data_IF_103368314085
#
_entry.id   IF_103368314085
#
_cell.length_a   1.000
_cell.length_b   1.000
_cell.length_c   1.000
_cell.angle_alpha   90.00
_cell.angle_beta   90.00
_cell.angle_gamma   90.00
#
_symmetry.space_group_name_H-M   'P 1'
#
loop_
_entity.id
_entity.type
_entity.pdbx_description
1 polymer ?
#
# COMPACT_ATOMS: atom_id res chain seq x y z
N UNK A 1 2.17 10.24 -11.41
CA UNK A 1 3.43 10.53 -11.69
C UNK A 1 4.67 10.84 -10.61
N UNK A 2 4.77 11.69 -9.94
CA UNK A 2 5.42 12.04 -8.47
C UNK A 2 5.89 10.63 -8.18
N UNK A 3 4.62 9.57 -7.54
CA UNK A 3 5.20 8.47 -7.10
C UNK A 3 6.18 7.50 -7.53
N UNK A 4 6.02 7.23 -8.90
CA UNK A 4 6.65 6.29 -9.09
C UNK A 4 8.41 7.14 -9.59
N UNK A 5 8.40 8.50 -10.11
CA UNK A 5 9.98 8.87 -9.75
C UNK A 5 10.10 8.93 -8.71
N UNK A 6 9.62 9.43 -7.61
CA UNK A 6 10.44 9.39 -6.41
C UNK A 6 10.67 7.81 -5.99
N UNK A 7 10.03 6.43 -6.57
CA UNK A 7 10.27 5.10 -6.15
C UNK A 7 11.61 4.58 -7.06
N UNK A 8 11.85 5.39 -8.19
CA UNK A 8 12.95 4.96 -8.78
C UNK A 8 14.47 5.79 -8.69
N UNK A 9 14.20 7.41 -8.04
CA UNK A 9 15.52 7.69 -7.33
C UNK A 9 15.63 7.21 -6.25
N UNK A 10 15.05 6.66 -5.78
CA UNK A 10 14.98 6.08 -4.48
C UNK A 10 16.15 4.30 -4.70
N UNK A 11 15.00 3.79 -5.60
CA UNK A 11 15.72 2.74 -6.27
C UNK A 11 17.25 2.93 -6.68
N UNK A 12 17.44 4.23 -7.65
CA UNK A 12 18.34 4.41 -8.20
C UNK A 12 19.47 4.65 -7.56
N UNK A 13 19.25 5.25 -6.69
CA UNK A 13 20.49 5.49 -5.28
C UNK A 13 20.73 4.04 -4.27
N UNK A 14 19.36 3.11 -3.74
CA UNK A 14 20.03 2.19 -3.68
C UNK A 14 19.46 0.79 -3.67
N UNK A 15 19.24 0.51 -5.00
CA UNK A 15 18.47 0.00 -5.54
C UNK A 15 19.20 -1.82 -5.85
N UNK A 16 20.46 -1.33 -5.67
CA UNK A 16 21.26 -3.36 -5.32
C UNK A 16 20.94 -3.55 -4.06
N UNK A 17 19.85 -2.66 -3.30
CA UNK A 17 19.48 -3.64 -1.95
C UNK A 17 18.48 -4.30 -2.22
N UNK A 18 17.81 -3.99 -3.37
CA UNK A 18 15.92 -4.68 -3.14
C UNK A 18 15.70 -4.65 -4.49
N UNK A 19 16.20 -5.49 -5.33
CA UNK A 19 15.84 -6.34 -7.10
C UNK A 19 14.42 -6.70 -6.93
N UNK A 20 13.89 -6.75 -6.04
CA UNK A 20 12.31 -7.26 -5.83
C UNK A 20 11.68 -5.52 -6.04
N UNK A 21 11.54 -4.73 -4.94
CA UNK A 21 10.83 -3.31 -4.92
C UNK A 21 11.06 -2.76 -6.89
N UNK A 22 12.59 -2.99 -7.70
CA UNK A 22 12.30 -2.66 -9.09
C UNK A 22 11.63 -3.89 -9.60
N UNK A 23 11.23 -4.83 -9.72
CA UNK A 23 10.37 -5.56 -10.26
C UNK A 23 8.78 -5.14 -10.26
N UNK A 24 8.57 -4.98 -8.88
CA UNK A 24 7.45 -4.51 -8.59
C UNK A 24 6.93 -3.01 -9.40
N UNK A 25 7.78 -2.51 -9.08
CA UNK A 25 7.70 -1.08 -9.85
C UNK A 25 7.90 -1.05 -11.47
N UNK A 26 8.50 -1.73 -12.03
CA UNK A 26 8.12 -2.55 -13.26
C UNK A 26 6.79 -3.48 -13.99
N UNK A 27 6.38 -4.12 -13.00
CA UNK A 27 4.96 -4.72 -12.86
C UNK A 27 4.02 -3.62 -12.65
N UNK A 28 4.15 -2.45 -12.11
CA UNK A 28 2.75 -1.40 -12.04
C UNK A 28 2.91 -0.29 -13.30
N UNK A 29 4.06 -0.11 -13.86
CA UNK A 29 4.68 0.40 -14.99
C UNK A 29 4.06 0.10 -16.21
N UNK A 30 4.01 -1.25 -16.41
CA UNK A 30 3.79 -2.35 -17.21
C UNK A 30 2.26 -2.38 -17.68
N UNK A 31 0.95 -2.24 -16.59
CA UNK A 31 -0.11 -2.04 -16.08
C UNK A 31 -0.65 -0.88 -16.04
N UNK A 32 -0.89 0.46 -16.51
CA UNK A 32 -1.35 1.63 -15.96
C UNK A 32 -2.56 1.67 -16.04
N UNK A 33 -3.42 1.72 -14.98
CA UNK A 33 -4.61 1.76 -14.99
C UNK A 33 -5.05 3.18 -15.72
N UNK A 34 -6.22 2.33 -16.46
CA UNK A 34 -6.77 3.22 -18.04
C UNK A 34 -8.18 4.07 -17.08
N UNK A 35 -7.88 5.25 -17.66
CA UNK A 35 -8.64 6.33 -17.14
C UNK A 35 -9.75 6.50 -16.16
N UNK A 36 -8.70 6.45 -14.71
CA UNK A 36 -9.15 6.36 -12.94
C UNK A 36 -10.14 7.86 -13.09
N UNK A 37 -11.17 7.34 -12.48
CA UNK A 37 -11.57 8.70 -11.34
C UNK A 37 -10.84 9.39 -10.46
N UNK A 38 -10.94 10.23 -10.61
CA UNK A 38 -9.82 11.31 -9.92
C UNK A 38 -10.77 11.83 -8.71
N UNK A 39 -10.91 11.82 -7.62
CA UNK A 39 -11.56 12.05 -6.68
C UNK A 39 -9.96 12.45 -5.76
N UNK A 40 -10.49 12.77 -4.34
CA UNK A 40 -9.93 12.96 -3.11
C UNK A 40 -9.24 11.51 -2.54
N UNK A 41 -8.04 11.49 -2.22
CA UNK A 41 -7.54 10.22 -1.78
C UNK A 41 -6.34 10.40 -0.35
N UNK A 42 -6.74 9.38 0.21
CA UNK A 42 -6.02 9.31 1.98
C UNK A 42 -4.41 8.85 1.49
N UNK A 43 -4.65 8.30 1.16
CA UNK A 43 -3.30 7.98 0.80
C UNK A 43 -2.61 6.95 1.58
N UNK A 44 -3.19 6.95 2.76
CA UNK A 44 -2.88 5.78 4.15
C UNK A 44 -4.02 5.79 5.13
N UNK A 45 -4.82 5.25 4.25
CA UNK A 45 -5.42 4.31 4.20
C UNK A 45 -5.89 3.23 4.90
N UNK A 46 -5.46 2.86 6.25
CA UNK A 46 -5.09 1.26 7.35
C UNK A 46 -6.21 2.01 8.30
N UNK A 47 -6.35 0.49 9.13
CA UNK A 47 -7.07 0.37 10.49
C UNK A 47 -6.37 1.16 11.49
N UNK A 48 -5.02 1.69 11.51
CA UNK A 48 -4.42 2.46 12.32
C UNK A 48 -4.94 4.10 12.49
N UNK A 49 -5.53 4.22 11.59
CA UNK A 49 -6.26 5.59 11.26
C UNK A 49 -7.31 5.90 11.11
N UNK A 50 -8.04 4.81 11.34
CA UNK A 50 -9.41 4.65 11.59
C UNK A 50 -10.36 4.97 12.99
N UNK A 51 -10.78 5.77 13.47
CA UNK A 51 -10.89 5.52 14.94
C UNK A 51 -12.71 4.80 14.55
N UNK A 52 -13.07 4.33 15.74
CA UNK A 52 -14.41 3.64 15.41
C UNK A 52 -14.89 3.73 16.93
N UNK A 53 -16.13 3.39 17.07
CA UNK A 53 -16.90 3.48 18.38
C UNK A 53 -17.83 2.19 18.74
N UNK A 54 -18.43 1.92 19.24
CA UNK A 54 -19.88 1.26 19.21
C UNK A 54 -21.18 1.35 17.75
N UNK A 55 -21.01 2.76 17.56
CA UNK A 55 -22.05 2.97 16.37
C UNK A 55 -21.41 2.79 14.89
N UNK A 56 -19.96 2.79 14.84
CA UNK A 56 -19.16 2.62 13.67
C UNK A 56 -17.68 3.81 13.37
N UNK A 57 -17.64 3.67 12.32
CA UNK A 57 -16.63 4.79 12.04
C UNK A 57 -17.05 6.22 12.64
N UNK A 58 -16.10 6.53 13.40
CA UNK A 58 -16.09 8.11 13.74
C UNK A 58 -15.47 8.93 13.27
N UNK A 59 -14.14 8.72 12.46
CA UNK A 59 -13.28 9.63 11.86
C UNK A 59 -12.06 8.72 11.38
N UNK A 60 -11.65 9.21 10.35
CA UNK A 60 -10.21 9.30 9.68
C UNK A 60 -9.30 10.70 9.83
N UNK A 61 -8.60 9.90 10.31
CA UNK A 61 -6.92 10.70 11.00
C UNK A 61 -5.90 10.15 10.20
N UNK A 62 -4.97 11.43 9.83
CA UNK A 62 -3.51 11.19 9.37
C UNK A 62 -3.48 11.59 7.89
N UNK A 63 -4.60 12.50 7.38
CA UNK A 63 -4.31 13.28 6.24
C UNK A 63 -3.50 13.86 5.32
N UNK A 64 -1.90 13.31 6.17
CA UNK A 64 -0.90 14.32 5.63
C UNK A 64 -0.27 13.48 4.02
N UNK A 65 -0.66 12.55 3.56
CA UNK A 65 -0.25 11.56 2.32
C UNK A 65 -1.34 11.85 1.62
N UNK A 66 -2.67 12.90 1.78
CA UNK A 66 -3.77 12.93 0.87
C UNK A 66 -3.68 13.73 0.14
N UNK A 67 -4.55 13.35 -1.26
CA UNK A 67 -4.23 14.15 -2.63
C UNK A 67 -5.24 13.77 -4.02
N UNK A 68 -4.95 14.06 -5.06
CA UNK A 68 -5.98 13.83 -6.44
C UNK A 68 -5.50 12.11 -7.04
N UNK A 69 -6.06 11.64 -6.57
CA UNK A 69 -5.96 10.15 -7.16
C UNK A 69 -6.61 9.33 -7.90
N UNK A 70 -6.68 8.12 -8.09
CA UNK A 70 -7.77 6.87 -8.10
C UNK A 70 -8.07 6.73 -6.83
N UNK A 71 -9.80 6.62 -6.48
CA UNK A 71 -10.10 6.34 -5.00
C UNK A 71 -9.70 4.81 -4.58
N UNK A 72 -9.82 3.83 -5.63
CA UNK A 72 -9.32 2.76 -5.47
C UNK A 72 -8.33 2.42 -4.85
N UNK A 73 -7.69 3.26 -4.92
CA UNK A 73 -5.97 3.00 -4.24
C UNK A 73 -6.36 3.32 -2.46
N UNK A 74 -7.02 3.81 -1.95
CA UNK A 74 -7.34 3.22 -0.69
C UNK A 74 -7.83 2.15 -0.36
N UNK A 75 -8.87 1.89 -1.53
CA UNK A 75 -9.26 0.59 -1.04
C UNK A 75 -8.61 -0.74 -1.39
N UNK A 76 -7.25 -0.63 -2.19
CA UNK A 76 -6.21 -1.37 -2.42
C UNK A 76 -5.41 -1.23 -1.02
N UNK A 77 -5.22 0.01 -0.44
CA UNK A 77 -4.15 -0.13 0.57
C UNK A 77 -4.86 -0.52 2.08
N UNK A 78 -5.93 -0.29 2.25
CA UNK A 78 -6.43 -1.27 3.67
C UNK A 78 -6.21 -3.20 3.66
N UNK A 79 -6.26 -3.24 2.06
CA UNK A 79 -6.21 -4.53 1.92
C UNK A 79 -4.87 -4.97 2.23
N UNK A 80 -3.49 -4.34 2.08
CA UNK A 80 -2.19 -4.52 1.90
C UNK A 80 -1.79 -5.64 3.14
N UNK A 81 -1.04 -6.79 3.38
CA UNK A 81 -0.85 -8.15 3.96
C UNK A 81 -0.11 -7.15 5.27
N UNK A 82 0.82 -6.30 5.01
CA UNK A 82 1.23 -5.45 6.43
C UNK A 82 -0.01 -4.88 7.55
N UNK A 83 -1.20 -4.52 6.82
CA UNK A 83 -2.08 -4.07 7.86
C UNK A 83 -3.02 -5.26 8.57
N UNK A 84 -2.75 -6.28 7.54
CA UNK A 84 -3.60 -7.37 8.64
C UNK A 84 -3.01 -7.78 9.88
N UNK A 85 -2.07 -7.44 10.39
CA UNK A 85 -1.22 -8.16 11.35
C UNK A 85 -1.53 -9.82 12.05
N UNK A 86 -1.20 -10.52 11.07
CA UNK A 86 -1.45 -11.96 11.15
C UNK A 86 -3.17 -12.59 11.04
N UNK A 87 -3.80 -11.68 10.73
CA UNK A 87 -5.31 -11.99 10.16
C UNK A 87 -5.47 -12.66 9.09
N UNK A 88 -6.22 -13.87 8.81
CA UNK A 88 -6.65 -14.12 7.75
C UNK A 88 -7.76 -13.13 7.02
N UNK A 89 -8.33 -12.42 7.84
CA UNK A 89 -9.27 -11.60 7.20
C UNK A 89 -8.25 -10.52 5.72
N UNK A 90 -8.61 -10.32 4.77
CA UNK A 90 -8.06 -9.63 3.77
C UNK A 90 -8.07 -7.98 4.23
N UNK A 91 -9.28 -7.60 4.48
CA UNK A 91 -9.79 -6.04 4.94
C UNK A 91 -9.37 -5.84 6.27
N UNK A 92 -7.94 -4.86 6.07
CA UNK A 92 -7.44 -4.17 7.83
C UNK A 92 -7.24 -5.25 8.66
N UNK A 93 -7.27 -6.77 7.76
CA UNK A 93 -7.37 -7.86 9.40
C UNK A 93 -8.52 -8.17 10.08
N UNK A 94 -10.16 -7.21 9.48
CA UNK A 94 -11.17 -7.22 9.93
C UNK A 94 -12.38 -7.51 9.12
N UNK A 95 -12.46 -7.32 7.76
CA UNK A 95 -13.24 -7.80 7.12
C UNK A 95 -12.63 -8.08 5.95
N UNK A 96 -14.11 -8.53 5.14
CA UNK A 96 -13.81 -9.15 4.24
C UNK A 96 -14.11 -8.77 3.10
N UNK A 97 -13.46 -9.02 1.25
CA UNK A 97 -13.55 -8.19 0.14
C UNK A 97 -15.03 -7.86 -0.41
N UNK A 98 -15.50 -8.59 0.16
CA UNK A 98 -17.62 -8.79 -0.24
C UNK A 98 -17.80 -7.21 0.69
N UNK A 99 -17.93 -7.52 1.77
CA UNK A 99 -18.84 -6.29 2.42
C UNK A 99 -17.89 -4.83 2.38
N UNK A 100 -16.19 -5.19 1.78
CA UNK A 100 -15.48 -3.59 1.15
C UNK A 100 -16.33 -3.29 0.07
N UNK A 101 -16.79 -4.16 -0.85
CA UNK A 101 -16.84 -3.71 -2.52
C UNK A 101 -18.63 -3.28 -2.35
N UNK A 102 -19.08 -3.84 -1.54
CA UNK A 102 -20.51 -3.64 -1.18
C UNK A 102 -20.89 -2.48 -0.63
N UNK A 103 -20.23 -2.35 0.37
CA UNK A 103 -20.23 -0.45 1.16
C UNK A 103 -19.92 0.43 0.29
N UNK A 104 -18.50 -0.03 -0.24
CA UNK A 104 -18.47 1.11 -1.40
C UNK A 104 -19.13 1.49 -2.35
N UNK A 105 -19.67 0.88 -3.33
CA UNK A 105 -20.31 0.58 -4.31
C UNK A 105 -22.12 1.49 -3.64
N UNK A 106 -22.45 0.79 -2.10
CA UNK A 106 -23.64 1.21 -1.61
C UNK A 106 -23.57 3.23 -2.11
N UNK A 107 -22.57 3.34 -1.79
CA UNK A 107 -22.18 5.15 -1.32
C UNK A 107 -21.85 5.86 -2.80
N UNK A 108 -20.98 5.16 -3.17
CA UNK A 108 -20.77 5.83 -4.86
C UNK A 108 -21.33 5.29 -6.23
N UNK A 109 -21.99 4.27 -6.04
CA UNK A 109 -22.51 3.51 -7.09
C UNK A 109 -21.89 2.74 -8.17
N UNK A 110 -20.80 3.28 -8.02
CA UNK A 110 -19.48 2.22 -8.63
C UNK A 110 -18.93 0.90 -7.55
N UNK A 111 -18.53 -0.39 -8.77
CA UNK A 111 -18.47 -1.43 -8.16
C UNK A 111 -17.16 -1.86 -8.59
N UNK A 112 -16.04 -1.67 -7.56
CA UNK A 112 -14.32 -1.71 -8.25
C UNK A 112 -14.32 -3.42 -8.61
N UNK A 113 -13.70 -3.15 -9.67
CA UNK A 113 -13.30 -4.66 -10.06
C UNK A 113 -12.08 -5.53 -8.69
N UNK A 114 -12.25 -6.82 -8.79
CA UNK A 114 -11.08 -7.28 -8.00
C UNK A 114 -9.65 -6.80 -8.43
N UNK A 115 -9.76 -6.96 -9.68
CA UNK A 115 -8.68 -6.88 -10.78
C UNK A 115 -7.70 -5.09 -10.00
N UNK A 116 -8.55 -4.47 -9.72
CA UNK A 116 -8.17 -2.93 -9.31
C UNK A 116 -7.50 -2.57 -8.44
N UNK A 117 -8.65 -3.39 -6.94
CA UNK A 117 -8.07 -3.54 -5.46
C UNK A 117 -6.99 -4.10 -6.24
N UNK A 118 -6.43 -5.73 -6.65
CA UNK A 118 -5.11 -6.16 -6.85
C UNK A 118 -3.82 -4.91 -7.05
N UNK A 119 -4.13 -4.36 -8.00
CA UNK A 119 -3.09 -3.49 -8.69
C UNK A 119 -2.78 -2.54 -6.95
N UNK A 120 -3.66 -2.26 -6.89
CA UNK A 120 -3.71 -0.98 -5.90
C UNK A 120 -2.81 -2.11 -4.35
N UNK A 121 -3.09 -3.20 -4.58
CA UNK A 121 -2.40 -3.85 -3.54
C UNK A 121 -0.66 -4.31 -3.48
N UNK A 122 -0.57 -4.59 -5.01
CA UNK A 122 0.95 -4.48 -5.24
C UNK A 122 1.05 -2.89 -4.83
N UNK A 123 0.70 -1.85 -5.34
CA UNK A 123 0.99 -0.81 -4.86
C UNK A 123 1.10 -0.48 -3.89
N UNK A 124 0.25 -0.87 -2.51
CA UNK A 124 1.06 -0.75 -1.22
C UNK A 124 1.70 -1.04 -1.03
N UNK A 125 2.22 -2.74 -1.29
CA UNK A 125 3.03 -3.62 -0.96
C UNK A 125 4.39 -2.64 -1.26
N UNK A 126 4.88 -2.29 -2.75
CA UNK A 126 5.95 -1.91 -2.83
C UNK A 126 5.99 -0.34 -1.81
N UNK A 127 4.93 0.36 -1.69
CA UNK A 127 5.04 1.79 -1.03
C UNK A 127 5.47 1.51 0.08
N UNK A 128 4.95 0.33 1.28
CA UNK A 128 5.60 -0.06 2.53
C UNK A 128 7.23 -0.13 2.22
N UNK A 129 7.56 -1.12 0.99
CA UNK A 129 8.73 -1.69 0.84
C UNK A 129 9.87 -0.36 0.74
N UNK A 130 8.94 0.65 0.43
CA UNK A 130 10.05 1.88 0.26
C UNK A 130 10.69 2.75 1.17
N UNK A 131 9.39 2.44 2.10
CA UNK A 131 9.51 3.11 3.60
C UNK A 131 10.00 2.22 3.89
N UNK A 132 10.09 0.28 4.20
CA UNK A 132 11.12 -0.17 4.65
C UNK A 132 12.76 0.35 4.31
N UNK A 133 12.66 0.55 3.29
CA UNK A 133 14.32 0.35 2.28
C UNK A 133 14.65 2.18 3.19
N UNK A 134 13.87 3.06 2.91
CA UNK A 134 14.32 4.41 3.49
C UNK A 134 14.66 4.30 4.84
N UNK A 135 13.96 3.61 5.82
CA UNK A 135 14.34 3.72 7.37
C UNK A 135 15.48 2.80 7.44
N UNK A 136 15.51 1.59 6.96
CA UNK A 136 17.10 1.12 6.70
C UNK A 136 18.14 2.25 6.35
N UNK A 137 18.09 3.06 5.54
CA UNK A 137 19.32 3.58 4.80
C UNK A 137 19.83 4.58 5.90
N UNK A 138 18.31 5.17 6.58
CA UNK A 138 18.79 6.12 7.75
C UNK A 138 19.46 5.21 8.65
N UNK A 139 18.68 3.88 9.49
CA UNK A 139 19.77 3.87 10.61
C UNK A 139 21.57 3.52 9.68
N UNK A 140 21.59 2.74 8.45
CA UNK A 140 22.73 2.31 8.46
C UNK A 140 23.65 3.71 8.32
N UNK A 141 23.06 4.96 7.86
CA UNK A 141 23.74 5.94 7.27
C UNK A 141 24.35 7.00 9.05
N UNK A 142 23.75 6.45 9.52
CA UNK A 142 23.66 7.48 11.23
C UNK A 142 22.57 8.32 11.23
N UNK A 143 21.98 8.95 9.91
CA UNK A 143 20.81 9.62 9.73
C UNK A 143 20.07 9.49 11.42
N UNK A 144 20.04 8.88 11.36
CA UNK A 144 18.67 8.10 12.53
C UNK A 144 18.73 7.03 13.13
N UNK A 145 19.87 6.33 13.98
CA UNK A 145 20.35 5.67 14.62
C UNK A 145 18.85 4.85 16.06
N UNK A 146 17.92 5.19 15.29
CA UNK A 146 17.04 4.71 16.67
C UNK A 146 16.53 3.38 16.14
N UNK A 147 16.03 2.37 17.16
CA UNK A 147 15.51 1.08 17.04
C UNK A 147 14.41 1.41 16.28
N UNK A 148 13.57 2.10 16.08
CA UNK A 148 12.26 2.02 15.32
C UNK A 148 13.04 1.79 14.04
N UNK A 149 13.80 2.93 13.36
CA UNK A 149 14.28 3.00 12.07
C UNK A 149 14.74 1.23 11.66
N UNK A 150 15.22 0.68 12.43
CA UNK A 150 16.34 -0.54 12.69
C UNK A 150 14.65 -1.84 12.38
N UNK A 151 14.15 -1.58 13.02
CA UNK A 151 12.95 -2.64 13.52
C UNK A 151 12.47 -2.19 12.05
N UNK A 152 11.90 -0.78 11.54
CA UNK A 152 10.70 -0.86 10.42
C UNK A 152 11.80 -1.31 9.12
N UNK A 153 13.24 -0.72 8.95
CA UNK A 153 14.38 -1.54 7.88
C UNK A 153 14.53 -3.48 7.87
N UNK A 154 14.10 -3.47 8.88
CA UNK A 154 14.05 -5.06 9.03
C UNK A 154 12.85 -5.99 8.07
N UNK A 155 11.85 -5.31 8.08
CA UNK A 155 10.52 -5.20 7.67
C UNK A 155 10.42 -5.53 6.00
N UNK A 156 11.74 -4.66 5.09
CA UNK A 156 12.15 -4.75 4.04
C UNK A 156 11.51 -6.59 3.39
N UNK A 157 12.17 -7.28 4.09
CA UNK A 157 11.55 -8.46 3.41
C UNK A 157 10.62 -8.97 3.07
N UNK A 158 9.48 -8.92 4.22
CA UNK A 158 8.21 -9.19 4.18
C UNK A 158 7.57 -8.36 2.97
N UNK A 159 7.92 -7.49 2.90
CA UNK A 159 7.24 -5.98 1.57
C UNK A 159 7.68 -7.24 0.36
N UNK A 160 9.07 -7.74 0.06
CA UNK A 160 9.05 -8.08 -1.30
C UNK A 160 8.60 -9.54 -1.67
N UNK A 161 8.08 -10.48 0.13
CA UNK A 161 7.54 -11.48 -0.51
C UNK A 161 6.18 -11.15 -0.67
N UNK A 162 5.73 -10.11 -0.19
CA UNK A 162 4.38 -9.97 -0.33
C UNK A 162 4.31 -9.13 -1.48
N UNK A 163 5.19 -8.83 -2.15
CA UNK A 163 4.88 -8.59 -3.80
C UNK A 163 5.04 -9.30 -4.80
N UNK A 164 6.31 -10.39 -4.56
CA UNK A 164 6.25 -11.72 -5.47
C UNK A 164 4.89 -12.62 -5.37
N UNK A 165 4.46 -12.22 -3.83
CA UNK A 165 2.98 -13.72 -4.14
C UNK A 165 2.02 -12.46 -4.93
N UNK A 166 1.60 -11.36 -4.52
CA UNK A 166 0.48 -10.65 -4.82
C UNK A 166 1.16 -10.66 -6.62
N UNK A 167 2.07 -10.35 -7.19
CA UNK A 167 2.73 -10.69 -8.69
C UNK A 167 2.62 -11.75 -9.61
N UNK A 168 2.44 -13.26 -8.78
CA UNK A 168 2.38 -14.25 -9.12
C UNK A 168 0.77 -14.79 -9.27
N UNK A 169 0.23 -14.45 -8.67
CA UNK A 169 -1.26 -14.69 -8.30
C UNK A 169 -2.40 -13.91 -9.57
N UNK A 170 -1.67 -13.43 -10.22
CA UNK A 170 -1.97 -12.89 -11.47
C UNK A 170 -1.92 -14.24 -12.75
N UNK A 171 -0.84 -15.06 -12.13
CA UNK A 171 -0.40 -15.97 -13.16
C UNK A 171 -1.19 -17.50 -13.05
N UNK A 172 -2.24 -17.44 -12.54
CA UNK A 172 -3.34 -18.57 -12.17
C UNK A 172 -4.66 -18.34 -12.42
#
# INVERSE_FOLDING_TARGET
MLLFQRAQELLDTHGNLSPVLQLGLNWLRDRPRRDPLRTLVHGDFRNGNLLVDEDGLVAVLDWELAHLGDPVQDLGYICANVWRFGSPKPVGGFGDYADLLAGYESVTGIAPAMADIHYWQVHAALSWGMVCLRMLEMYRSGEDSSLERAAVGRRLSEAEIDLLLLMEGESA
#
